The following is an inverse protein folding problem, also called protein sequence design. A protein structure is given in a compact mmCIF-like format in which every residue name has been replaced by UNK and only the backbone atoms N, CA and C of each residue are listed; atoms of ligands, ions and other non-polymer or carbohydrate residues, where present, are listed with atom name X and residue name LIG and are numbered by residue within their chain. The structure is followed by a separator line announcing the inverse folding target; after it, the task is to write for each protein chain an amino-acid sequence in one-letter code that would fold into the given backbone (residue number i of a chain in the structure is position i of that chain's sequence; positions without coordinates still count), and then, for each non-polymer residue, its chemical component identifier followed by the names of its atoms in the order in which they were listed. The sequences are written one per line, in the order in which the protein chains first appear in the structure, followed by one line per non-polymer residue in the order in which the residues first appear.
data_IF_371418653348
#
_entry.id   IF_371418653348
#
_cell.length_a   1.000
_cell.length_b   1.000
_cell.length_c   1.000
_cell.angle_alpha   90.00
_cell.angle_beta   90.00
_cell.angle_gamma   90.00
#
_symmetry.space_group_name_H-M   'P 1'
#
loop_
_entity.id
_entity.type
_entity.pdbx_description
1 polymer ?
#
# COMPACT_ATOMS: atom_id res chain seq x y z
N UNK A 1 4.91 -19.20 2.98
CA UNK A 1 6.08 -18.83 2.94
C UNK A 1 7.26 -17.44 2.95
N UNK A 2 7.16 -16.20 2.67
CA UNK A 2 7.38 -15.21 3.20
C UNK A 2 7.23 -14.34 4.52
N UNK A 3 5.76 -14.42 4.88
CA UNK A 3 5.48 -14.66 6.16
C UNK A 3 6.06 -15.44 7.33
N UNK A 4 6.18 -16.63 6.96
CA UNK A 4 6.75 -17.44 8.02
C UNK A 4 8.33 -17.16 8.24
N UNK A 5 8.91 -16.53 7.22
CA UNK A 5 10.40 -16.22 7.06
C UNK A 5 10.46 -15.04 7.83
N UNK A 6 9.75 -13.89 7.46
CA UNK A 6 10.01 -12.47 8.76
C UNK A 6 9.88 -12.86 9.95
N UNK A 7 9.19 -14.01 10.58
CA UNK A 7 8.92 -14.05 12.07
C UNK A 7 10.04 -15.52 12.25
N UNK A 8 10.75 -16.14 11.42
CA UNK A 8 11.74 -17.12 11.70
C UNK A 8 13.14 -16.27 11.90
N UNK A 9 13.33 -15.28 11.56
CA UNK A 9 14.40 -14.97 10.45
C UNK A 9 14.62 -13.44 11.50
N UNK A 10 13.20 -12.91 11.69
CA UNK A 10 13.46 -11.33 12.37
C UNK A 10 12.32 -11.10 13.25
N UNK A 11 11.99 -11.97 14.09
CA UNK A 11 10.73 -11.85 15.07
C UNK A 11 9.73 -11.61 14.82
N UNK A 12 9.29 -11.10 13.47
CA UNK A 12 8.29 -10.02 12.75
C UNK A 12 6.88 -10.84 12.26
N UNK A 13 6.45 -10.49 13.65
CA UNK A 13 4.56 -10.94 12.82
C UNK A 13 3.98 -9.41 11.75
N UNK A 14 4.19 -9.84 10.87
CA UNK A 14 3.61 -9.24 9.67
C UNK A 14 2.10 -8.77 9.81
N UNK A 15 1.44 -7.60 9.88
CA UNK A 15 0.22 -7.50 9.49
C UNK A 15 -0.13 -6.61 8.44
N UNK A 16 0.94 -6.85 7.75
CA UNK A 16 0.92 -5.57 6.01
C UNK A 16 1.50 -6.02 5.06
N UNK A 17 0.68 -6.03 4.36
CA UNK A 17 0.67 -6.34 2.47
C UNK A 17 0.89 -5.16 1.58
N UNK A 18 1.79 -5.64 0.84
CA UNK A 18 1.96 -4.73 -0.65
C UNK A 18 1.77 -5.27 -1.93
N UNK A 19 0.67 -5.08 -2.83
CA UNK A 19 0.55 -5.57 -3.75
C UNK A 19 1.47 -5.32 -4.94
N UNK A 20 2.09 -6.39 -5.39
CA UNK A 20 3.36 -6.69 -6.57
C UNK A 20 2.04 -5.72 -7.58
N UNK A 21 2.94 -4.84 -8.12
CA UNK A 21 2.04 -4.13 -9.10
C UNK A 21 1.09 -3.32 -8.64
N UNK A 22 0.87 -3.10 -7.65
CA UNK A 22 -0.50 -3.07 -6.97
C UNK A 22 -2.15 -3.94 -7.22
N UNK A 23 -1.75 -4.65 -8.30
CA UNK A 23 -2.85 -5.97 -8.29
C UNK A 23 -3.41 -6.70 -7.84
N UNK A 24 -4.62 -6.39 -7.17
CA UNK A 24 -5.58 -6.87 -6.05
C UNK A 24 -7.14 -7.19 -7.11
N UNK A 25 -7.70 -7.94 -6.16
CA UNK A 25 -8.68 -8.72 -6.25
C UNK A 25 -10.07 -8.84 -5.04
N UNK A 26 -10.70 -9.55 -5.21
CA UNK A 26 -11.90 -9.90 -4.31
C UNK A 26 -11.34 -11.14 -3.57
N UNK A 27 -10.80 -11.81 -4.29
CA UNK A 27 -10.18 -13.20 -3.58
C UNK A 27 -8.66 -12.92 -2.92
N UNK A 28 -8.08 -11.86 -3.34
CA UNK A 28 -6.48 -12.09 -3.00
C UNK A 28 -7.12 -10.83 -1.49
N UNK A 29 -8.01 -9.77 -1.65
CA UNK A 29 -8.28 -9.27 -0.29
C UNK A 29 -9.24 -10.29 0.63
N UNK A 30 -9.49 -10.95 0.49
CA UNK A 30 -10.29 -12.59 1.19
C UNK A 30 -9.04 -13.03 1.88
N UNK A 31 -8.19 -13.37 1.51
CA UNK A 31 -6.68 -14.25 1.98
C UNK A 31 -6.40 -12.87 2.37
N UNK A 32 -6.17 -11.93 2.22
CA UNK A 32 -5.53 -10.73 3.20
C UNK A 32 -6.06 -10.98 4.87
N UNK A 33 -7.32 -10.57 5.03
CA UNK A 33 -8.05 -10.89 5.62
C UNK A 33 -8.25 -12.02 6.74
N UNK A 34 -8.30 -13.27 5.93
CA UNK A 34 -8.55 -14.49 6.65
C UNK A 34 -6.90 -14.81 7.23
N UNK A 35 -5.92 -14.22 6.78
CA UNK A 35 -4.40 -14.20 7.36
C UNK A 35 -3.75 -13.31 8.62
N UNK A 36 -4.62 -12.16 9.02
CA UNK A 36 -4.44 -11.35 9.92
C UNK A 36 -3.59 -9.97 9.44
N UNK A 37 -3.82 -10.09 8.19
CA UNK A 37 -3.24 -8.71 7.37
C UNK A 37 -4.49 -7.72 8.09
N UNK A 38 -3.81 -6.66 8.44
CA UNK A 38 -4.88 -5.06 8.96
C UNK A 38 -4.95 -4.09 7.95
N UNK A 39 -3.26 -3.97 6.60
CA UNK A 39 -3.82 -3.22 5.86
C UNK A 39 -3.08 -3.28 4.42
N UNK A 40 -3.52 -3.27 3.53
CA UNK A 40 -3.16 -3.88 2.33
C UNK A 40 -2.60 -2.88 1.01
N UNK A 41 -1.72 -2.51 0.23
CA UNK A 41 -1.43 -0.94 -0.44
C UNK A 41 -1.50 -1.64 -1.83
N UNK A 42 -1.71 -0.78 -2.38
CA UNK A 42 -2.12 -0.52 -4.37
C UNK A 42 -0.89 -0.02 -4.56
N UNK A 43 -0.98 0.52 -6.08
CA UNK A 43 -0.26 1.41 -6.93
C UNK A 43 -1.36 2.42 -7.10
N UNK A 44 -2.81 2.34 -6.81
CA UNK A 44 -3.53 3.51 -7.25
C UNK A 44 -3.04 4.68 -6.40
N UNK A 45 -3.20 5.69 -7.17
CA UNK A 45 -2.50 7.15 -6.53
C UNK A 45 -3.60 7.97 -6.04
N UNK A 46 -3.23 8.41 -4.53
CA UNK A 46 -3.80 8.88 -3.71
C UNK A 46 -3.52 8.86 -2.18
N UNK A 47 -3.86 9.69 -1.03
CA UNK A 47 -3.61 10.08 -0.01
C UNK A 47 -5.37 8.78 0.65
N UNK A 48 -4.68 7.93 1.73
CA UNK A 48 -5.28 7.16 2.50
C UNK A 48 -5.59 7.54 3.73
N UNK A 49 -7.35 7.24 3.75
CA UNK A 49 -8.19 8.23 4.61
C UNK A 49 -8.98 6.87 5.08
N UNK A 50 -9.31 7.65 6.57
CA UNK A 50 -10.12 7.05 7.56
C UNK A 50 -11.65 6.52 6.31
N UNK A 51 -11.84 5.08 6.69
CA UNK A 51 -13.17 4.96 5.91
C UNK A 51 -12.70 4.03 4.80
N UNK A 52 -11.41 3.84 4.18
CA UNK A 52 -11.05 3.08 3.15
C UNK A 52 -11.12 1.94 3.16
N UNK A 53 -11.00 1.61 1.76
CA UNK A 53 -10.99 -0.02 2.03
C UNK A 53 -9.50 -0.61 2.67
N UNK A 54 -9.27 -1.55 4.05
CA UNK A 54 -7.97 -1.67 4.58
C UNK A 54 -7.05 -2.73 3.63
N UNK A 55 -8.08 -3.58 2.32
CA UNK A 55 -7.42 -4.44 1.90
C UNK A 55 -6.95 -3.61 0.09
N UNK A 56 -7.16 -2.48 -0.07
CA UNK A 56 -7.32 -1.51 -1.24
C UNK A 56 -6.73 0.08 -1.02
N UNK A 57 -5.81 0.09 0.03
CA UNK A 57 -5.00 1.38 0.62
C UNK A 57 -4.46 2.18 -0.84
N UNK A 58 -5.14 3.25 -1.61
CA UNK A 58 -3.83 4.04 -2.04
C UNK A 58 -2.52 4.56 -1.28
N UNK A 59 -1.94 4.61 -2.81
CA UNK A 59 -0.64 5.66 -1.96
C UNK A 59 -0.37 6.62 -3.22
N UNK A 60 0.43 7.45 -2.81
CA UNK A 60 1.18 8.47 -3.27
C UNK A 60 2.61 8.06 -4.43
N UNK A 61 2.07 7.83 -5.53
CA UNK A 61 3.14 7.49 -6.44
C UNK A 61 4.57 8.02 -6.09
N UNK A 62 5.70 8.02 -5.69
CA UNK A 62 6.97 8.39 -6.20
C UNK A 62 7.73 7.40 -7.06
N UNK A 63 7.90 8.26 -8.48
CA UNK A 63 8.89 7.84 -9.58
C UNK A 63 10.05 9.02 -10.08
N UNK A 64 10.62 8.43 -11.22
CA UNK A 64 11.45 8.92 -11.60
C UNK A 64 11.22 10.58 -11.95
N UNK A 65 10.40 10.70 -12.23
CA UNK A 65 9.60 12.28 -12.97
C UNK A 65 9.43 13.22 -11.76
N UNK A 66 9.81 13.01 -10.62
CA UNK A 66 8.98 13.15 -9.30
C UNK A 66 10.03 13.86 -8.64
N UNK A 67 10.47 15.36 -9.31
CA UNK A 67 11.32 16.07 -8.52
C UNK A 67 10.89 16.81 -6.96
N UNK A 68 11.31 17.29 -6.32
CA UNK A 68 11.07 17.87 -4.61
C UNK A 68 9.87 18.75 -4.72
N UNK A 69 9.65 19.34 -6.22
CA UNK A 69 8.63 20.38 -6.17
C UNK A 69 7.08 19.75 -6.30
N UNK A 70 7.33 18.77 -7.14
CA UNK A 70 5.96 17.58 -7.61
C UNK A 70 5.86 16.78 -6.18
N UNK A 71 6.62 16.28 -5.61
CA UNK A 71 6.60 15.63 -4.27
C UNK A 71 6.38 16.10 -2.97
N UNK A 72 6.50 17.63 -2.47
CA UNK A 72 6.38 18.64 -1.97
C UNK A 72 4.65 18.68 -2.13
N UNK A 73 4.24 18.87 -3.50
CA UNK A 73 2.74 19.02 -3.89
C UNK A 73 2.22 17.58 -3.99
N UNK A 74 2.50 16.58 -3.80
CA UNK A 74 1.96 15.29 -3.46
C UNK A 74 2.00 15.04 -2.34
N UNK A 75 2.14 15.69 -1.19
CA UNK A 75 2.29 14.97 0.49
C UNK A 75 2.11 16.75 0.72
N UNK A 76 1.38 17.20 0.15
CA UNK A 76 0.52 18.49 0.95
C UNK A 76 -0.73 18.82 0.36
N UNK A 77 -0.79 18.38 -0.91
CA UNK A 77 -2.40 18.20 -1.61
C UNK A 77 -3.23 16.80 -1.77
N UNK A 78 -4.41 16.64 -1.27
CA UNK A 78 -5.22 15.94 -1.25
C UNK A 78 -5.26 14.67 -3.10
N UNK A 79 -5.60 16.00 -3.67
CA UNK A 79 -5.78 15.66 -5.36
C UNK A 79 -4.60 16.21 -5.82
N UNK A 80 -3.56 15.91 -5.81
CA UNK A 80 -2.03 16.27 -6.62
C UNK A 80 -2.29 15.63 -8.42
N UNK A 81 -1.12 16.40 -9.03
CA UNK A 81 -1.38 16.06 -10.34
C UNK A 81 -0.92 14.77 -10.74
N UNK A 82 -1.11 13.92 -11.84
CA UNK A 82 -0.28 13.04 -12.14
C UNK A 82 0.06 13.11 -13.28
N UNK A 83 1.17 13.72 -12.68
CA UNK A 83 2.62 13.92 -13.65
C UNK A 83 3.72 12.96 -13.64
#
# INVERSE_FOLDING_TARGET
MCQKELKEQLGITNEYYCYPYGSNDAASQRVMKKNGIKLAFTMSPGWARYGDNPYAIERIWVGNAVDIDNFRQRVTTPRYEER
#
